data_IF_209034081890
#
_entry.id   IF_209034081890
#
_cell.length_a   1.000
_cell.length_b   1.000
_cell.length_c   1.000
_cell.angle_alpha   90.00
_cell.angle_beta   90.00
_cell.angle_gamma   90.00
#
_symmetry.space_group_name_H-M   'P 1'
#
loop_
_entity.id
_entity.type
_entity.pdbx_description
1 polymer ?
#
# COMPACT_ATOMS: atom_id res chain seq x y z
N UNK A 1 -26.64 1.90 -37.42
CA UNK A 1 -26.08 0.49 -36.41
C UNK A 1 -26.94 -0.50 -36.59
N UNK A 2 -25.76 -1.43 -37.49
CA UNK A 2 -26.09 -2.37 -37.91
C UNK A 2 -26.11 -3.37 -36.41
N UNK A 3 -27.42 -4.11 -36.13
CA UNK A 3 -27.74 -4.88 -34.94
C UNK A 3 -26.52 -5.97 -35.36
N UNK A 4 -25.60 -6.76 -34.66
CA UNK A 4 -25.06 -7.80 -34.46
C UNK A 4 -25.90 -8.67 -35.11
N UNK A 5 -25.93 -9.74 -35.77
CA UNK A 5 -26.86 -11.03 -35.81
C UNK A 5 -27.00 -11.32 -34.65
N UNK A 6 -28.80 -12.08 -34.51
CA UNK A 6 -29.15 -12.74 -33.09
C UNK A 6 -27.93 -14.16 -32.58
N UNK A 7 -27.34 -14.26 -33.60
CA UNK A 7 -26.53 -15.85 -33.65
C UNK A 7 -25.56 -15.07 -32.67
N UNK A 8 -24.45 -14.49 -32.67
CA UNK A 8 -23.43 -13.76 -32.43
C UNK A 8 -23.28 -13.67 -30.45
N UNK A 9 -24.85 -13.16 -29.91
CA UNK A 9 -24.77 -12.84 -28.63
C UNK A 9 -25.15 -13.37 -27.89
N UNK A 10 -25.67 -15.26 -28.21
CA UNK A 10 -25.22 -16.29 -27.15
C UNK A 10 -23.78 -17.03 -26.73
N UNK A 11 -23.32 -16.91 -28.39
CA UNK A 11 -21.44 -17.46 -28.72
C UNK A 11 -21.11 -16.25 -27.54
N UNK A 12 -21.42 -15.53 -27.41
CA UNK A 12 -20.10 -14.23 -26.91
C UNK A 12 -20.61 -14.78 -25.20
N UNK A 13 -21.61 -14.73 -24.89
CA UNK A 13 -22.33 -15.41 -23.57
C UNK A 13 -21.50 -16.56 -22.90
N UNK A 14 -21.84 -17.58 -23.97
CA UNK A 14 -21.33 -18.95 -23.68
C UNK A 14 -19.51 -18.76 -23.44
N UNK A 15 -18.99 -18.00 -24.30
CA UNK A 15 -17.87 -17.75 -24.29
C UNK A 15 -17.43 -16.82 -22.94
N UNK A 16 -18.04 -15.87 -22.99
CA UNK A 16 -17.74 -15.45 -21.22
C UNK A 16 -18.42 -15.98 -20.10
N UNK A 17 -19.22 -16.59 -20.70
CA UNK A 17 -19.59 -17.67 -19.01
C UNK A 17 -18.51 -19.13 -18.67
N UNK A 18 -17.92 -19.67 -19.66
CA UNK A 18 -16.87 -20.69 -19.66
C UNK A 18 -15.44 -20.16 -18.97
N UNK A 19 -15.12 -18.73 -19.67
CA UNK A 19 -13.63 -17.85 -18.68
C UNK A 19 -14.18 -17.77 -17.45
N UNK A 20 -15.45 -17.20 -17.48
CA UNK A 20 -15.65 -16.28 -16.00
C UNK A 20 -16.49 -17.10 -15.09
N UNK A 21 -16.69 -18.12 -15.22
CA UNK A 21 -17.55 -18.78 -14.27
C UNK A 21 -19.13 -18.78 -14.75
N UNK A 22 -20.15 -20.12 -14.54
CA UNK A 22 -21.70 -19.90 -14.51
C UNK A 22 -22.03 -18.94 -13.68
N UNK A 23 -21.36 -18.88 -12.42
CA UNK A 23 -22.36 -18.12 -11.36
C UNK A 23 -22.27 -16.78 -11.66
N UNK A 24 -21.87 -15.85 -12.94
CA UNK A 24 -21.37 -14.80 -13.37
C UNK A 24 -22.59 -13.61 -13.78
N UNK A 25 -22.92 -14.44 -14.01
CA UNK A 25 -24.82 -13.65 -14.47
C UNK A 25 -25.46 -14.27 -13.93
N UNK A 26 -26.00 -14.82 -12.21
CA UNK A 26 -26.74 -14.92 -11.78
C UNK A 26 -26.36 -14.29 -10.21
N UNK A 27 -28.05 -14.37 -9.87
CA UNK A 27 -27.39 -13.83 -8.18
C UNK A 27 -26.82 -14.63 -7.13
N UNK A 28 -26.16 -14.21 -6.38
CA UNK A 28 -25.15 -14.76 -5.64
C UNK A 28 -26.38 -15.31 -4.33
N UNK A 29 -26.70 -15.79 -4.34
CA UNK A 29 -27.38 -16.31 -3.22
C UNK A 29 -26.79 -16.90 -2.37
N UNK A 30 -26.11 -16.21 -1.32
CA UNK A 30 -25.20 -16.90 -0.06
C UNK A 30 -23.84 -15.37 0.35
N UNK A 31 -24.82 -14.72 1.07
CA UNK A 31 -24.24 -14.86 2.44
C UNK A 31 -25.12 -14.01 3.50
N UNK A 32 -25.80 -14.77 4.70
CA UNK A 32 -26.80 -14.61 5.44
C UNK A 32 -26.68 -13.00 5.97
N UNK A 33 -27.64 -12.37 6.18
CA UNK A 33 -28.37 -11.25 7.35
C UNK A 33 -27.77 -10.49 7.44
N UNK A 34 -27.76 -9.44 6.01
CA UNK A 34 -27.76 -7.87 6.83
C UNK A 34 -26.87 -7.58 5.38
N UNK A 35 -27.28 -6.52 4.76
CA UNK A 35 -27.25 -5.13 4.01
C UNK A 35 -26.44 -5.00 2.78
N UNK A 36 -25.97 -6.46 1.90
CA UNK A 36 -25.32 -6.75 0.99
C UNK A 36 -26.09 -6.57 -0.07
N UNK A 37 -27.74 -6.45 -0.34
CA UNK A 37 -28.13 -6.63 -1.78
C UNK A 37 -28.03 -5.61 -2.53
N UNK A 38 -27.92 -4.51 -2.30
CA UNK A 38 -27.61 -3.16 -3.01
C UNK A 38 -26.23 -3.45 -3.23
N UNK A 39 -25.55 -3.86 -3.07
CA UNK A 39 -24.36 -4.03 -3.42
C UNK A 39 -23.96 -5.50 -4.39
N UNK A 40 -24.80 -6.29 -4.35
CA UNK A 40 -25.03 -7.20 -5.43
C UNK A 40 -25.78 -7.09 -6.65
N UNK A 41 -26.61 -5.87 -6.26
CA UNK A 41 -27.21 -5.87 -7.52
C UNK A 41 -26.89 -4.80 -8.68
N UNK A 42 -25.98 -3.67 -8.02
CA UNK A 42 -24.89 -2.94 -8.59
C UNK A 42 -23.90 -3.79 -9.74
N UNK A 43 -23.61 -4.12 -8.55
CA UNK A 43 -22.46 -5.59 -9.62
C UNK A 43 -22.87 -6.35 -10.29
N UNK A 44 -24.09 -6.96 -10.70
CA UNK A 44 -25.08 -7.42 -11.50
C UNK A 44 -25.38 -5.82 -12.61
N UNK A 45 -26.11 -5.33 -12.64
CA UNK A 45 -26.22 -4.39 -13.26
C UNK A 45 -24.39 -3.94 -14.10
N UNK A 46 -23.63 -3.52 -13.73
CA UNK A 46 -22.65 -3.29 -14.07
C UNK A 46 -22.14 -4.67 -15.13
N UNK A 47 -22.21 -5.61 -14.85
CA UNK A 47 -22.26 -6.84 -15.76
C UNK A 47 -22.81 -6.82 -16.82
N UNK A 48 -23.72 -6.86 -16.38
CA UNK A 48 -24.90 -6.35 -17.96
C UNK A 48 -25.02 -5.62 -18.37
N UNK A 49 -24.38 -4.25 -18.10
CA UNK A 49 -23.93 -3.36 -19.12
C UNK A 49 -22.72 -3.64 -19.84
N UNK A 50 -21.85 -3.82 -19.03
CA UNK A 50 -20.13 -4.18 -19.60
C UNK A 50 -20.81 -5.29 -21.23
N UNK A 51 -21.53 -6.04 -20.98
CA UNK A 51 -22.07 -7.49 -22.12
C UNK A 51 -22.64 -6.55 -22.96
N UNK A 52 -23.95 -5.87 -22.53
CA UNK A 52 -24.68 -5.17 -23.21
C UNK A 52 -23.93 -4.19 -24.27
N UNK A 53 -22.71 -3.30 -23.72
CA UNK A 53 -21.79 -2.92 -24.54
C UNK A 53 -21.09 -3.51 -25.45
N UNK A 54 -20.56 -4.60 -25.34
CA UNK A 54 -19.68 -5.67 -26.24
C UNK A 54 -20.84 -6.32 -26.99
N UNK A 55 -22.51 -6.54 -26.78
CA UNK A 55 -22.70 -7.24 -27.64
C UNK A 55 -23.28 -5.88 -28.64
N UNK A 56 -23.67 -5.04 -28.44
CA UNK A 56 -24.18 -4.18 -29.00
C UNK A 56 -23.44 -2.75 -29.21
N UNK A 57 -23.04 -2.00 -29.03
CA UNK A 57 -21.99 -0.98 -29.04
C UNK A 57 -20.70 -0.84 -29.42
N UNK A 58 -19.79 -2.06 -29.40
CA UNK A 58 -18.96 -2.46 -29.63
C UNK A 58 -18.42 -1.75 -31.09
N UNK A 59 -17.48 -0.78 -30.81
CA UNK A 59 -17.21 -0.97 -32.43
C UNK A 59 -16.03 -1.39 -32.91
N UNK A 60 -15.89 -2.60 -32.20
CA UNK A 60 -14.65 -3.94 -32.76
C UNK A 60 -15.48 -4.94 -33.27
N UNK A 61 -16.79 -5.04 -32.94
CA UNK A 61 -17.47 -5.89 -33.15
C UNK A 61 -16.50 -7.42 -32.87
N UNK A 62 -16.33 -7.54 -32.08
CA UNK A 62 -15.14 -8.62 -31.92
C UNK A 62 -16.02 -10.02 -31.89
N UNK A 63 -15.60 -10.69 -32.37
CA UNK A 63 -16.65 -12.40 -32.47
C UNK A 63 -16.12 -13.14 -31.14
N UNK A 64 -16.99 -14.30 -30.90
CA UNK A 64 -16.96 -14.83 -30.11
C UNK A 64 -15.46 -15.68 -29.54
N UNK A 65 -14.40 -15.28 -30.62
CA UNK A 65 -13.31 -16.67 -30.81
C UNK A 65 -12.62 -15.51 -30.87
N UNK A 66 -12.93 -13.90 -30.41
CA UNK A 66 -11.37 -13.42 -30.70
C UNK A 66 -10.43 -12.91 -29.65
N UNK A 67 -9.21 -13.50 -29.47
CA UNK A 67 -8.05 -13.76 -28.83
C UNK A 67 -7.99 -12.45 -27.68
N UNK A 68 -8.65 -11.40 -27.83
CA UNK A 68 -8.57 -10.03 -26.53
C UNK A 68 -10.10 -9.81 -26.21
N UNK A 69 -11.56 -10.65 -26.77
CA UNK A 69 -12.44 -10.48 -26.34
C UNK A 69 -12.38 -10.55 -24.79
N UNK A 70 -11.82 -11.36 -24.11
CA UNK A 70 -12.11 -11.89 -22.64
C UNK A 70 -11.53 -10.26 -22.28
N UNK A 71 -10.22 -9.72 -22.62
CA UNK A 71 -9.82 -9.06 -21.96
C UNK A 71 -10.21 -7.49 -22.13
N UNK A 72 -10.76 -7.20 -23.09
CA UNK A 72 -11.27 -6.17 -23.52
C UNK A 72 -13.23 -5.52 -22.86
N UNK A 73 -13.51 -7.47 -22.61
CA UNK A 73 -14.97 -7.93 -21.85
C UNK A 73 -14.39 -6.83 -19.78
N UNK A 74 -13.28 -7.32 -20.09
CA UNK A 74 -12.78 -7.00 -18.50
C UNK A 74 -12.71 -5.61 -18.16
N UNK A 75 -12.11 -5.34 -18.71
CA UNK A 75 -11.61 -3.59 -19.60
C UNK A 75 -12.67 -2.50 -19.49
N UNK A 76 -13.95 -3.21 -19.99
CA UNK A 76 -15.01 -2.78 -19.71
C UNK A 76 -15.99 -2.24 -18.65
N UNK A 77 -15.82 -4.06 -18.45
CA UNK A 77 -16.44 -4.04 -16.75
C UNK A 77 -15.49 -3.57 -15.63
N UNK A 78 -14.80 -3.08 -15.65
CA UNK A 78 -13.78 -2.18 -15.02
C UNK A 78 -14.42 -0.90 -15.25
N UNK A 79 -14.23 -0.11 -16.64
CA UNK A 79 -15.32 0.96 -16.74
C UNK A 79 -16.34 1.41 -15.83
N UNK A 80 -17.35 0.31 -16.31
CA UNK A 80 -18.93 0.32 -15.93
C UNK A 80 -18.92 0.53 -13.87
N UNK A 81 -17.72 -0.73 -13.78
CA UNK A 81 -17.98 -0.90 -12.58
C UNK A 81 -17.72 0.23 -11.42
N UNK A 82 -16.37 1.17 -11.99
CA UNK A 82 -15.33 2.03 -11.29
C UNK A 82 -15.96 3.77 -11.99
N UNK A 83 -16.78 3.42 -12.59
CA UNK A 83 -18.06 4.76 -12.81
C UNK A 83 -19.19 5.29 -12.18
N UNK A 84 -19.85 4.42 -11.28
CA UNK A 84 -21.11 4.27 -11.35
C UNK A 84 -21.91 5.24 -11.86
N UNK A 85 -21.57 4.98 -13.46
CA UNK A 85 -22.34 5.62 -14.54
C UNK A 85 -21.99 7.36 -14.45
N UNK A 86 -20.87 7.72 -13.80
CA UNK A 86 -20.33 9.23 -13.84
C UNK A 86 -18.87 9.07 -14.95
N UNK A 87 -18.88 9.93 -15.91
CA UNK A 87 -17.52 9.92 -16.54
C UNK A 87 -16.22 10.24 -15.15
N UNK A 88 -15.30 9.25 -15.48
CA UNK A 88 -13.88 9.64 -15.21
C UNK A 88 -13.69 10.69 -14.91
N UNK A 89 -12.87 11.72 -14.50
CA UNK A 89 -12.47 13.22 -14.30
C UNK A 89 -11.29 13.02 -15.46
N UNK A 90 -10.15 12.10 -16.15
CA UNK A 90 -9.31 12.49 -16.33
C UNK A 90 -8.98 11.64 -17.71
N UNK A 91 -9.83 9.95 -17.65
CA UNK A 91 -9.34 9.46 -18.19
C UNK A 91 -10.52 9.01 -19.50
N UNK A 92 -11.54 9.73 -19.33
CA UNK A 92 -12.88 9.58 -19.91
C UNK A 92 -13.82 10.38 -20.54
N UNK A 93 -13.11 11.86 -21.00
CA UNK A 93 -13.75 12.85 -21.79
C UNK A 93 -15.19 12.81 -22.89
N UNK A 94 -15.60 13.32 -22.94
CA UNK A 94 -17.29 13.09 -23.22
C UNK A 94 -16.95 13.37 -24.43
N UNK A 95 -17.45 12.32 -25.84
CA UNK A 95 -17.58 12.90 -27.36
C UNK A 95 -18.37 13.82 -27.62
N UNK A 96 -17.62 14.84 -27.86
CA UNK A 96 -18.07 16.27 -27.69
C UNK A 96 -18.00 16.20 -29.31
N UNK A 97 -18.97 16.96 -30.47
CA UNK A 97 -19.65 17.30 -31.54
C UNK A 97 -19.02 18.37 -32.01
N UNK A 98 -18.08 19.38 -31.19
CA UNK A 98 -17.29 20.45 -31.69
C UNK A 98 -16.54 20.40 -30.95
N UNK A 99 -15.50 20.13 -31.62
CA UNK A 99 -13.69 20.27 -31.04
C UNK A 99 -13.66 21.48 -30.21
N UNK A 100 -14.01 21.37 -28.92
CA UNK A 100 -13.13 21.93 -27.43
C UNK A 100 -12.60 20.72 -27.57
N UNK A 101 -10.82 21.02 -28.23
CA UNK A 101 -9.37 20.04 -27.38
C UNK A 101 -9.20 20.36 -26.36
N UNK A 102 -9.94 20.83 -25.47
CA UNK A 102 -9.47 20.82 -23.85
C UNK A 102 -10.23 20.20 -22.65
N UNK A 103 -9.95 18.80 -22.39
CA UNK A 103 -9.42 18.31 -21.68
C UNK A 103 -8.76 17.39 -22.17
N UNK A 104 -7.49 16.76 -21.80
CA UNK A 104 -7.30 15.69 -22.27
C UNK A 104 -6.05 15.46 -21.25
N UNK A 105 -5.90 14.84 -19.90
CA UNK A 105 -4.63 14.29 -19.07
C UNK A 105 -4.83 13.20 -18.77
N UNK A 106 -4.98 12.05 -19.34
CA UNK A 106 -4.25 10.69 -18.57
C UNK A 106 -2.61 10.86 -18.21
N UNK A 107 -2.15 11.15 -17.71
CA UNK A 107 -0.87 11.65 -16.95
C UNK A 107 -0.42 10.29 -17.05
N UNK A 108 1.23 10.30 -17.67
CA UNK A 108 1.80 9.32 -17.89
C UNK A 108 2.80 9.61 -16.53
N UNK A 109 2.36 9.32 -15.49
CA UNK A 109 3.53 9.42 -14.39
C UNK A 109 4.25 8.73 -14.33
N UNK A 110 6.05 9.11 -14.08
CA UNK A 110 6.91 8.22 -14.37
C UNK A 110 6.93 7.58 -12.62
N UNK A 111 6.82 6.28 -12.83
CA UNK A 111 6.50 5.68 -11.83
C UNK A 111 7.51 5.84 -10.46
N UNK A 112 8.54 5.95 -10.56
CA UNK A 112 9.75 6.40 -10.13
C UNK A 112 9.90 7.64 -9.27
N UNK A 113 9.58 8.77 -9.87
CA UNK A 113 9.29 10.47 -9.38
C UNK A 113 8.64 10.81 -9.41
N UNK A 114 7.27 10.00 -9.38
CA UNK A 114 5.77 11.10 -9.39
C UNK A 114 5.42 11.86 -10.23
N UNK A 115 6.41 12.39 -11.19
CA UNK A 115 6.47 13.64 -12.49
C UNK A 115 5.48 13.39 -13.25
N UNK A 116 4.40 13.86 -13.53
CA UNK A 116 3.46 13.73 -14.82
C UNK A 116 4.14 14.38 -16.04
N UNK A 117 4.54 13.82 -17.07
CA UNK A 117 4.56 14.42 -18.64
C UNK A 117 3.55 14.74 -19.01
N UNK A 118 3.02 15.75 -19.44
CA UNK A 118 1.80 16.59 -19.87
C UNK A 118 1.45 15.63 -21.44
N UNK A 119 2.45 14.70 -21.68
CA UNK A 119 2.03 13.60 -22.57
C UNK A 119 0.60 12.79 -23.22
N UNK A 120 -0.38 13.47 -24.23
CA UNK A 120 -1.80 12.45 -24.44
C UNK A 120 -1.58 10.72 -23.66
N UNK A 121 -1.91 10.68 -22.88
CA UNK A 121 -1.49 8.89 -23.13
C UNK A 121 -2.78 7.78 -23.02
N UNK A 122 -2.86 7.38 -24.62
CA UNK A 122 -3.74 6.64 -24.95
C UNK A 122 -4.93 7.27 -25.69
N UNK A 123 -6.43 6.41 -25.74
CA UNK A 123 -7.50 6.78 -26.99
C UNK A 123 -8.15 6.45 -25.69
N UNK A 124 -9.78 7.20 -25.60
CA UNK A 124 -10.59 6.82 -25.21
C UNK A 124 -11.23 5.86 -25.19
N UNK A 125 -11.29 5.40 -23.54
CA UNK A 125 -12.11 4.05 -23.11
C UNK A 125 -13.32 4.03 -23.78
N UNK A 126 -13.61 2.54 -24.45
CA UNK A 126 -15.05 2.33 -25.34
C UNK A 126 -14.88 2.59 -26.33
N UNK A 127 -13.66 2.96 -26.94
CA UNK A 127 -13.76 3.63 -28.46
C UNK A 127 -13.32 2.12 -29.08
N UNK A 128 -13.51 2.81 -30.90
CA UNK A 128 -13.16 1.75 -31.40
C UNK A 128 -11.70 1.03 -31.68
N UNK A 129 -11.03 2.01 -30.90
CA UNK A 129 -9.59 1.50 -31.15
C UNK A 129 -9.04 -0.10 -30.11
N UNK A 130 -8.00 -0.84 -30.29
CA UNK A 130 -7.46 -1.80 -29.51
C UNK A 130 -7.19 -1.18 -28.38
N UNK A 131 -8.11 -2.01 -27.19
CA UNK A 131 -7.98 -1.81 -25.83
C UNK A 131 -6.74 -1.56 -25.24
N UNK A 132 -5.67 -2.41 -26.11
CA UNK A 132 -4.18 -2.01 -25.81
C UNK A 132 -3.93 -0.24 -25.94
N UNK A 133 -4.61 0.26 -26.63
CA UNK A 133 -4.58 1.77 -26.76
C UNK A 133 -5.17 2.53 -25.97
N UNK A 134 -6.19 2.26 -24.81
CA UNK A 134 -7.02 2.71 -24.56
C UNK A 134 -6.03 3.29 -22.93
N UNK A 135 -6.64 4.83 -22.73
CA UNK A 135 -5.43 5.30 -22.00
C UNK A 135 -5.71 4.57 -20.74
N UNK A 136 -4.11 4.51 -19.91
CA UNK A 136 -3.77 3.83 -18.72
C UNK A 136 -3.54 2.56 -18.78
N UNK A 137 -3.87 2.07 -20.52
CA UNK A 137 -3.29 0.20 -20.86
C UNK A 137 -2.46 0.06 -21.02
N UNK A 138 -1.24 -0.80 -20.71
CA UNK A 138 -0.25 -1.02 -21.53
C UNK A 138 -0.15 -2.34 -22.19
N UNK A 139 0.10 -3.05 -23.09
CA UNK A 139 -0.23 -4.47 -22.94
C UNK A 139 1.35 -4.58 -23.66
N UNK A 140 1.86 -5.78 -24.21
CA UNK A 140 2.77 -6.78 -24.10
C UNK A 140 2.62 -7.76 -25.38
N UNK A 141 3.60 -7.87 -26.21
CA UNK A 141 3.53 -8.92 -27.22
C UNK A 141 3.29 -10.25 -27.02
N UNK A 142 2.65 -11.58 -26.42
CA UNK A 142 3.27 -12.29 -26.57
C UNK A 142 3.53 -13.31 -27.23
N UNK A 143 4.43 -14.29 -27.23
CA UNK A 143 4.97 -15.37 -28.46
C UNK A 143 4.35 -15.16 -29.34
N UNK A 144 2.45 -15.46 -29.47
CA UNK A 144 1.17 -16.20 -30.28
C UNK A 144 1.20 -14.68 -30.94
N UNK A 145 1.94 -13.11 -31.03
CA UNK A 145 1.35 -11.86 -31.74
C UNK A 145 0.51 -11.32 -31.03
N UNK A 146 -0.53 -12.13 -29.59
CA UNK A 146 -1.40 -11.56 -29.15
C UNK A 146 -0.86 -10.29 -28.65
N UNK A 147 -1.40 -9.17 -28.07
CA UNK A 147 -1.03 -8.57 -27.53
C UNK A 147 -1.99 -8.52 -25.77
N UNK A 148 -1.40 -8.99 -24.28
CA UNK A 148 -2.01 -8.80 -23.15
C UNK A 148 -1.61 -8.22 -22.60
N UNK A 149 -2.45 -7.55 -21.46
CA UNK A 149 -2.64 -6.30 -20.98
C UNK A 149 -1.31 -6.59 -19.81
N UNK A 150 -0.47 -6.43 -19.26
CA UNK A 150 0.26 -5.99 -18.44
C UNK A 150 0.42 -5.09 -17.49
N UNK A 151 -0.26 -3.95 -17.91
CA UNK A 151 -0.14 -2.61 -16.84
C UNK A 151 -1.45 -1.94 -16.94
N UNK A 152 -2.27 -1.71 -15.59
CA UNK A 152 -3.65 -0.62 -15.70
C UNK A 152 -3.41 0.48 -14.70
N UNK A 153 -3.47 1.52 -15.35
CA UNK A 153 -2.75 2.65 -14.52
C UNK A 153 -3.89 3.94 -14.98
N UNK A 154 -4.67 4.08 -13.49
CA UNK A 154 -5.49 4.86 -13.52
C UNK A 154 -5.76 5.87 -12.22
N UNK A 155 -4.50 5.99 -11.09
CA UNK A 155 -4.27 7.04 -10.24
C UNK A 155 -4.91 8.36 -10.13
N UNK A 156 -5.05 8.98 -9.52
CA UNK A 156 -6.11 10.28 -9.45
C UNK A 156 -7.28 10.62 -10.53
N UNK A 157 -7.86 9.56 -10.71
CA UNK A 157 -8.67 9.97 -11.82
C UNK A 157 -10.39 9.41 -11.20
N UNK A 158 -10.38 9.92 -9.68
CA UNK A 158 -11.82 10.04 -9.32
C UNK A 158 -12.83 8.52 -9.74
N UNK A 159 -11.90 7.35 -10.16
CA UNK A 159 -12.44 6.16 -9.66
C UNK A 159 -13.22 5.82 -8.79
N UNK A 160 -14.30 5.26 -8.70
CA UNK A 160 -15.31 5.20 -7.26
C UNK A 160 -15.97 3.46 -7.26
N UNK A 161 -16.82 3.22 -6.51
CA UNK A 161 -17.02 1.88 -6.38
C UNK A 161 -16.13 0.67 -6.12
N UNK A 162 -16.53 -0.64 -5.77
CA UNK A 162 -15.63 -2.01 -6.12
C UNK A 162 -14.78 -2.01 -7.14
N UNK A 163 -13.65 -2.49 -7.07
CA UNK A 163 -12.71 -3.53 -8.03
C UNK A 163 -13.55 -4.81 -8.75
N UNK A 164 -13.66 -4.92 -9.98
CA UNK A 164 -14.19 -5.88 -10.45
C UNK A 164 -13.22 -7.31 -9.78
N UNK A 165 -13.73 -8.46 -9.60
CA UNK A 165 -13.33 -9.39 -9.10
C UNK A 165 -12.64 -10.25 -9.91
N UNK A 166 -13.02 -10.27 -11.48
CA UNK A 166 -12.77 -10.66 -12.36
C UNK A 166 -11.46 -10.19 -13.38
N UNK A 167 -10.51 -9.57 -12.42
CA UNK A 167 -9.48 -8.44 -12.97
C UNK A 167 -8.56 -9.95 -12.38
N UNK A 168 -8.80 -10.48 -11.79
CA UNK A 168 -8.19 -11.46 -11.34
C UNK A 168 -7.85 -12.66 -12.42
N UNK A 169 -8.69 -12.86 -13.82
CA UNK A 169 -8.57 -13.68 -14.66
C UNK A 169 -7.61 -12.59 -15.99
N UNK A 170 -6.94 -11.68 -15.46
CA UNK A 170 -6.05 -10.98 -16.39
C UNK A 170 -4.59 -11.97 -16.32
N UNK A 171 -4.65 -12.74 -17.34
CA UNK A 171 -3.70 -14.07 -16.85
C UNK A 171 -1.46 -13.16 -16.74
N UNK A 172 -1.54 -11.70 -17.52
CA UNK A 172 -0.05 -11.09 -17.58
C UNK A 172 -0.01 -9.81 -16.93
N UNK A 173 -1.16 -9.86 -16.22
CA UNK A 173 -1.09 -8.59 -15.10
C UNK A 173 -0.16 -8.47 -14.27
N UNK A 174 0.75 -7.49 -14.89
CA UNK A 174 2.02 -6.75 -13.73
C UNK A 174 2.08 -6.07 -12.96
N UNK A 175 1.04 -4.72 -13.24
CA UNK A 175 0.75 -3.88 -12.73
C UNK A 175 -0.16 -2.90 -12.41
N UNK A 176 -0.73 -3.01 -11.15
CA UNK A 176 -2.26 -2.53 -10.88
C UNK A 176 -1.97 -1.14 -10.08
N UNK A 177 -1.91 -0.07 -10.57
CA UNK A 177 -1.49 1.51 -10.00
C UNK A 177 -3.10 2.03 -10.41
N UNK A 178 -3.66 2.24 -9.07
CA UNK A 178 -5.07 2.69 -9.03
C UNK A 178 -4.89 3.92 -7.58
N UNK A 179 -4.26 4.29 -7.28
CA UNK A 179 -3.52 4.92 -5.96
C UNK A 179 -4.78 6.35 -6.12
N UNK A 180 -5.10 7.00 -5.15
CA UNK A 180 -5.94 8.39 -5.37
C UNK A 180 -7.11 8.37 -5.44
N UNK A 181 -7.48 7.51 -5.71
CA UNK A 181 -9.06 7.29 -6.37
C UNK A 181 -9.65 7.36 -4.69
N UNK A 182 -11.04 6.79 -5.19
CA UNK A 182 -12.24 6.45 -4.00
C UNK A 182 -12.99 5.50 -4.22
N UNK A 183 -11.84 3.95 -4.45
CA UNK A 183 -12.33 2.48 -4.81
C UNK A 183 -12.87 2.42 -3.81
N UNK A 184 -13.77 1.61 -3.04
CA UNK A 184 -14.52 0.98 -2.28
C UNK A 184 -14.58 -0.29 -2.12
N UNK A 185 -15.51 -0.88 -1.25
CA UNK A 185 -15.30 -2.40 -0.93
C UNK A 185 -14.23 -3.34 -0.68
N UNK A 186 -14.48 -4.90 -0.61
CA UNK A 186 -13.20 -5.20 -0.60
C UNK A 186 -12.17 -5.95 -1.26
N UNK A 187 -11.11 -6.18 -0.93
CA UNK A 187 -10.40 -6.53 -2.18
C UNK A 187 -10.33 -7.82 -2.86
N UNK A 188 -10.46 -7.80 -3.83
CA UNK A 188 -10.70 -9.46 -4.85
C UNK A 188 -9.90 -10.60 -4.35
N UNK A 189 -10.62 -11.54 -4.13
CA UNK A 189 -9.64 -12.68 -3.23
C UNK A 189 -8.50 -13.09 -4.61
N UNK A 190 -7.40 -13.24 -4.31
CA UNK A 190 -6.33 -13.97 -5.47
C UNK A 190 -6.09 -12.56 -6.68
N UNK A 191 -6.26 -11.53 -5.86
CA UNK A 191 -5.37 -10.48 -6.65
C UNK A 191 -3.97 -10.90 -7.46
N UNK A 192 -3.42 -11.81 -7.05
CA UNK A 192 -1.69 -12.23 -7.32
C UNK A 192 -1.78 -13.42 -7.46
N UNK A 193 -2.35 -14.04 -8.64
CA UNK A 193 -2.24 -14.84 -9.08
C UNK A 193 -0.78 -14.79 -10.40
N UNK A 194 -0.05 -15.12 -9.59
CA UNK A 194 1.28 -15.25 -10.97
C UNK A 194 2.19 -14.70 -11.51
N UNK A 195 1.73 -13.30 -11.24
CA UNK A 195 2.66 -12.30 -12.41
C UNK A 195 2.50 -10.81 -11.76
N UNK A 196 2.35 -10.18 -10.39
CA UNK A 196 1.90 -9.37 -10.18
C UNK A 196 3.42 -8.73 -9.72
N UNK A 197 4.25 -7.52 -10.40
CA UNK A 197 4.74 -6.96 -9.49
C UNK A 197 4.63 -5.68 -9.04
N UNK A 198 3.40 -4.70 -9.30
CA UNK A 198 3.54 -3.67 -8.25
C UNK A 198 1.81 -3.77 -8.13
N UNK A 199 1.43 -3.48 -7.08
CA UNK A 199 0.36 -3.52 -6.54
C UNK A 199 -0.12 -1.85 -5.67
N UNK A 200 -0.51 -0.51 -6.14
CA UNK A 200 -0.73 0.92 -5.73
C UNK A 200 -2.11 0.61 -5.39
N UNK A 201 -2.58 0.25 -4.15
CA UNK A 201 -4.12 0.95 -4.54
C UNK A 201 -4.30 1.74 -3.12
N UNK A 202 -3.31 2.57 -2.67
CA UNK A 202 -3.16 3.41 -1.90
C UNK A 202 -4.27 4.53 -1.88
N UNK A 203 -4.62 5.48 -1.08
CA UNK A 203 -5.11 6.39 -1.02
C UNK A 203 -6.59 6.18 -1.60
N UNK A 204 -7.23 5.22 -1.32
CA UNK A 204 -8.93 4.97 -1.92
C UNK A 204 -9.42 4.84 -0.14
N UNK A 205 -11.08 4.02 -0.76
CA UNK A 205 -11.74 3.90 0.50
C UNK A 205 -12.10 2.09 0.41
N UNK A 206 -10.87 1.53 0.30
CA UNK A 206 -11.14 -0.18 0.37
C UNK A 206 -11.47 -0.41 1.90
N UNK A 207 -12.27 -1.43 1.93
CA UNK A 207 -12.25 -2.07 3.33
C UNK A 207 -12.44 -3.72 3.40
N UNK A 208 -12.42 -4.14 4.51
CA UNK A 208 -12.78 -5.27 4.54
C UNK A 208 -11.10 -6.01 5.20
N UNK A 209 -10.85 -7.49 5.55
CA UNK A 209 -9.39 -7.88 5.41
C UNK A 209 -8.68 -8.11 3.80
N UNK A 210 -7.55 -7.59 4.22
CA UNK A 210 -6.35 -8.29 2.59
C UNK A 210 -6.55 -9.89 2.85
N UNK A 211 -6.90 -10.47 1.30
CA UNK A 211 -7.26 -11.54 1.32
C UNK A 211 -6.50 -12.78 1.67
N UNK A 212 -6.56 -13.75 2.87
CA UNK A 212 -5.45 -14.58 2.86
C UNK A 212 -5.53 -15.41 1.46
N UNK A 213 -4.74 -16.30 0.83
CA UNK A 213 -4.42 -16.96 0.07
C UNK A 213 -4.34 -16.05 -1.47
N UNK A 214 -3.81 -14.78 -1.48
CA UNK A 214 -3.70 -14.07 -2.87
C UNK A 214 -2.27 -14.77 -3.36
N UNK A 215 -1.57 -15.88 -2.44
CA UNK A 215 -0.23 -16.32 -2.56
C UNK A 215 -0.61 -17.53 -2.31
N UNK A 216 -1.38 -18.24 -2.54
CA UNK A 216 -2.02 -19.92 -2.34
C UNK A 216 -1.81 -20.02 -4.65
N UNK A 217 -0.79 -20.60 -4.45
CA UNK A 217 -0.03 -21.31 -5.91
C UNK A 217 -0.76 -22.32 -5.72
N UNK A 218 -1.07 -22.96 -4.77
CA UNK A 218 -1.82 -24.85 -4.37
C UNK A 218 -2.56 -24.70 -3.72
N UNK A 219 -3.74 -25.31 -4.67
CA UNK A 219 -5.33 -25.74 -4.58
C UNK A 219 -5.44 -27.29 -3.37
N UNK A 220 -4.14 -27.36 -2.92
CA UNK A 220 -3.94 -29.15 -2.53
C UNK A 220 -2.75 -29.39 -1.45
N UNK A 221 -2.08 -28.26 -0.43
CA UNK A 221 -1.50 -28.35 0.12
C UNK A 221 -0.38 -28.96 -0.24
N UNK A 222 0.02 -28.83 -1.38
CA UNK A 222 1.73 -28.78 -1.65
C UNK A 222 2.54 -27.38 -1.78
N UNK A 223 3.57 -27.77 -1.34
CA UNK A 223 4.94 -26.94 -1.11
C UNK A 223 5.19 -26.53 -2.82
N UNK A 224 5.51 -24.84 -2.64
CA UNK A 224 5.44 -24.14 -4.27
C UNK A 224 6.85 -24.91 -4.74
N UNK A 225 6.71 -25.03 -5.90
CA UNK A 225 7.66 -26.01 -6.52
C UNK A 225 8.87 -24.91 -6.63
N UNK A 226 10.25 -24.86 -6.54
CA UNK A 226 11.41 -24.36 -6.64
C UNK A 226 11.14 -23.82 -8.11
N UNK A 227 10.74 -24.40 -9.24
CA UNK A 227 11.18 -24.20 -10.61
C UNK A 227 9.54 -23.25 -10.95
N UNK A 228 8.44 -22.92 -10.31
CA UNK A 228 7.37 -22.14 -10.46
C UNK A 228 7.72 -20.72 -9.95
N UNK A 229 8.26 -19.92 -10.92
CA UNK A 229 8.73 -18.20 -10.30
C UNK A 229 7.85 -17.60 -9.63
N UNK A 230 7.77 -17.63 -8.46
CA UNK A 230 7.28 -16.88 -7.62
C UNK A 230 7.29 -15.28 -8.26
N UNK A 231 6.31 -14.81 -8.59
CA UNK A 231 6.18 -13.47 -9.08
C UNK A 231 7.16 -12.27 -8.09
N UNK A 232 7.67 -11.91 -8.69
CA UNK A 232 8.93 -10.95 -7.93
C UNK A 232 8.09 -9.45 -7.56
N UNK A 233 7.25 -9.26 -6.31
CA UNK A 233 6.24 -8.02 -6.17
C UNK A 233 7.01 -7.35 -5.55
N UNK A 234 7.29 -6.19 -6.78
CA UNK A 234 8.33 -5.40 -6.29
C UNK A 234 7.99 -3.59 -5.23
N UNK A 235 6.09 -3.39 -5.24
CA UNK A 235 6.21 -2.45 -4.48
C UNK A 235 4.44 -3.16 -3.98
N UNK A 236 3.91 -2.71 -3.01
CA UNK A 236 2.72 -3.11 -2.39
C UNK A 236 2.18 -2.17 -1.51
N UNK A 237 1.32 -0.96 -2.28
CA UNK A 237 1.39 -0.15 -1.18
C UNK A 237 -0.58 0.03 -1.58
N UNK A 238 -1.28 -0.06 0.17
CA UNK A 238 -2.32 -0.58 0.31
C UNK A 238 -2.79 0.88 1.67
N UNK A 239 -1.55 1.66 1.84
CA UNK A 239 -1.78 3.26 2.97
C UNK A 239 -3.23 4.21 2.59
N UNK A 240 -3.50 4.25 3.40
CA UNK A 240 -5.12 5.16 3.63
C UNK A 240 -6.06 4.62 2.91
N UNK A 241 -6.20 3.44 3.47
CA UNK A 241 -7.68 2.39 2.93
C UNK A 241 -8.53 2.64 4.52
N UNK A 242 -9.46 1.95 4.24
CA UNK A 242 -10.68 1.32 5.43
C UNK A 242 -10.18 -0.04 5.90
N UNK A 243 -8.96 -0.32 5.82
CA UNK A 243 -8.73 -1.99 5.26
C UNK A 243 -8.52 -2.16 7.11
N UNK A 244 -9.80 -3.76 7.41
CA UNK A 244 -9.35 -4.95 8.66
C UNK A 244 -8.88 -5.46 8.63
N UNK A 245 -8.52 -6.36 9.84
CA UNK A 245 -8.03 -7.59 9.91
C UNK A 245 -6.48 -7.77 10.12
N UNK A 246 -5.67 -8.94 10.09
CA UNK A 246 -4.60 -8.91 10.66
C UNK A 246 -3.60 -8.83 8.72
N UNK A 247 -2.42 -8.42 8.70
CA UNK A 247 -1.55 -8.46 7.59
C UNK A 247 -1.45 -10.41 7.52
N UNK A 248 -1.77 -10.63 5.92
CA UNK A 248 -1.56 -12.44 5.97
C UNK A 248 -0.14 -12.86 6.09
N UNK A 249 -0.14 -14.15 6.79
CA UNK A 249 1.45 -14.30 6.41
C UNK A 249 1.68 -14.80 5.48
N UNK A 250 1.38 -15.04 4.30
CA UNK A 250 1.56 -15.17 2.80
C UNK A 250 1.92 -14.18 2.24
N UNK A 251 1.68 -13.20 2.62
CA UNK A 251 2.58 -11.81 2.37
C UNK A 251 4.59 -11.94 2.43
N UNK A 252 4.34 -12.33 3.58
CA UNK A 252 6.21 -12.53 3.93
C UNK A 252 6.51 -13.62 3.00
N UNK A 253 5.75 -14.86 2.59
CA UNK A 253 6.51 -16.01 2.09
C UNK A 253 6.87 -15.40 0.07
N UNK A 254 6.00 -14.44 -0.02
CA UNK A 254 6.77 -13.59 -1.52
C UNK A 254 7.91 -12.64 -1.78
N UNK A 255 8.87 -13.07 -0.42
CA UNK A 255 9.62 -11.80 -0.92
C UNK A 255 11.07 -12.22 -0.95
N UNK A 256 11.10 -13.49 -0.79
CA UNK A 256 12.50 -14.68 -1.14
C UNK A 256 12.49 -13.93 -2.31
N UNK A 257 11.72 -13.80 -3.52
CA UNK A 257 12.11 -13.45 -4.96
C UNK A 257 12.20 -11.85 -4.91
N UNK A 258 11.70 -11.09 -3.62
CA UNK A 258 11.66 -9.95 -3.95
C UNK A 258 12.98 -8.50 -3.43
N UNK A 259 13.25 -8.40 -4.16
CA UNK A 259 14.82 -7.39 -4.39
C UNK A 259 14.65 -6.04 -3.51
N UNK A 260 13.52 -5.53 -3.88
CA UNK A 260 13.07 -4.45 -3.09
C UNK A 260 11.31 -4.48 -2.62
N UNK A 261 11.04 -4.73 -1.63
CA UNK A 261 9.33 -4.70 -1.34
C UNK A 261 9.27 -3.59 -0.16
N UNK A 262 8.61 -2.82 -0.60
CA UNK A 262 7.98 -1.47 -0.29
C UNK A 262 6.56 -1.52 0.41
N UNK A 263 6.51 -1.79 1.57
CA UNK A 263 5.09 -1.91 2.50
C UNK A 263 4.98 -1.19 3.11
N UNK A 264 4.04 0.15 2.20
CA UNK A 264 3.31 1.45 2.31
C UNK A 264 2.22 1.24 3.25
N UNK A 265 1.61 1.54 4.43
CA UNK A 265 0.29 2.06 5.38
C UNK A 265 1.05 2.95 6.32
N UNK A 266 1.07 4.57 5.22
CA UNK A 266 1.10 5.76 5.72
C UNK A 266 -0.59 5.87 5.77
N UNK A 267 -1.18 6.38 6.89
CA UNK A 267 -2.46 7.24 7.38
C UNK A 267 -2.10 8.53 7.55
N UNK A 268 -3.53 9.35 7.74
CA UNK A 268 -3.58 10.58 8.01
C UNK A 268 -3.84 10.11 9.37
N UNK A 269 -3.62 11.22 10.38
CA UNK A 269 -4.05 11.48 11.50
C UNK A 269 -5.32 11.03 12.23
N UNK A 270 -6.18 11.05 11.22
CA UNK A 270 -7.86 11.44 11.64
C UNK A 270 -8.74 9.83 11.28
N UNK A 271 -8.24 8.85 11.46
CA UNK A 271 -9.19 7.45 11.22
C UNK A 271 -8.26 6.78 11.52
N UNK A 272 -8.36 6.17 12.88
CA UNK A 272 -7.73 4.43 13.42
C UNK A 272 -8.12 3.68 12.37
N UNK A 273 -6.95 2.68 11.95
CA UNK A 273 -7.21 1.65 10.95
C UNK A 273 -7.70 0.71 12.33
N UNK A 274 -8.54 -0.14 11.52
CA UNK A 274 -8.79 -1.22 12.03
C UNK A 274 -7.69 -3.04 11.88
N UNK A 275 -6.17 -2.07 11.37
CA UNK A 275 -6.00 -3.20 11.22
C UNK A 275 -4.73 -3.99 12.47
N UNK A 276 -4.88 -5.35 12.88
CA UNK A 276 -4.95 -6.03 14.10
C UNK A 276 -3.93 -6.87 13.70
N UNK A 277 -3.78 -7.82 14.73
CA UNK A 277 -2.43 -8.65 15.04
C UNK A 277 -0.96 -8.39 14.92
N UNK A 278 -0.18 -9.40 15.09
CA UNK A 278 1.44 -8.61 14.89
C UNK A 278 1.81 -8.97 13.82
N UNK A 279 3.49 -8.52 14.22
CA UNK A 279 4.45 -8.08 12.88
C UNK A 279 4.64 -9.66 12.87
N UNK A 280 4.70 -10.86 12.30
CA UNK A 280 5.27 -12.08 12.38
C UNK A 280 6.50 -12.25 11.98
N UNK A 281 7.19 -13.59 12.49
CA UNK A 281 8.52 -13.37 12.13
C UNK A 281 9.02 -13.88 11.35
N UNK A 282 8.12 -14.41 10.41
CA UNK A 282 8.19 -14.29 8.63
C UNK A 282 8.76 -13.34 7.76
N UNK A 283 8.66 -11.81 8.71
CA UNK A 283 8.94 -10.69 8.16
C UNK A 283 10.82 -11.01 8.12
N UNK A 284 11.89 -11.76 8.82
CA UNK A 284 12.87 -12.08 8.17
C UNK A 284 13.34 -12.66 7.04
N UNK A 285 12.37 -13.18 6.01
CA UNK A 285 12.06 -13.81 4.82
C UNK A 285 12.31 -12.87 4.13
N UNK A 286 12.05 -11.23 4.48
CA UNK A 286 11.89 -10.37 3.64
C UNK A 286 13.69 -9.69 3.36
N UNK A 287 14.30 -10.16 3.29
CA UNK A 287 15.65 -9.80 3.24
C UNK A 287 16.53 -8.69 3.24
N UNK A 288 15.57 -7.96 1.77
CA UNK A 288 15.79 -7.32 1.09
C UNK A 288 14.85 -5.62 1.27
N UNK A 289 13.79 -6.16 2.12
CA UNK A 289 13.18 -5.11 2.88
C UNK A 289 14.36 -3.65 3.14
N UNK A 290 13.64 -2.28 2.46
CA UNK A 290 14.13 -1.04 2.89
C UNK A 290 13.17 -0.34 3.82
N UNK A 291 11.35 -0.37 3.75
CA UNK A 291 10.55 0.71 4.56
C UNK A 291 9.41 -0.74 4.53
N UNK A 292 9.05 -0.35 6.23
CA UNK A 292 8.14 -0.91 6.85
C UNK A 292 7.31 0.64 7.91
N UNK A 293 6.12 0.56 7.16
CA UNK A 293 5.59 1.88 7.57
C UNK A 293 4.16 1.20 8.20
N UNK A 294 4.06 1.35 9.47
CA UNK A 294 2.93 0.40 10.04
C UNK A 294 2.02 1.47 11.19
N UNK A 295 2.10 2.94 10.89
CA UNK A 295 1.90 3.85 11.86
C UNK A 295 0.38 4.15 11.94
N UNK A 296 -0.20 4.07 12.86
CA UNK A 296 -1.42 4.70 13.09
C UNK A 296 -2.67 3.21 12.62
N UNK A 297 -2.20 2.17 13.30
CA UNK A 297 -2.92 1.08 13.22
C UNK A 297 -3.28 0.35 14.51
N UNK A 298 -3.98 -0.99 15.00
CA UNK A 298 -4.18 -1.34 15.99
C UNK A 298 -2.84 -2.49 15.58
N UNK A 299 -2.02 -2.75 14.84
CA UNK A 299 -1.03 -4.12 15.17
C UNK A 299 -0.43 -4.11 16.69
N UNK A 300 -0.53 -4.84 17.53
CA UNK A 300 0.24 -5.20 18.71
C UNK A 300 1.35 -6.49 18.36
N UNK A 301 1.54 -6.30 19.73
CA UNK A 301 2.91 -7.48 20.40
C UNK A 301 4.41 -6.78 19.89
N UNK A 302 5.18 -7.91 19.85
CA UNK A 302 6.32 -7.34 19.96
C UNK A 302 7.06 -7.22 18.55
N UNK A 303 8.19 -6.33 18.14
CA UNK A 303 9.06 -6.41 17.21
C UNK A 303 9.64 -7.55 17.04
N UNK A 304 9.76 -8.87 16.02
CA UNK A 304 10.59 -10.06 16.34
C UNK A 304 11.79 -9.97 16.48
N UNK A 305 12.69 -11.03 16.43
CA UNK A 305 14.10 -10.35 16.22
C UNK A 305 14.85 -10.78 14.65
N UNK A 306 13.63 -11.78 14.56
CA UNK A 306 14.07 -11.73 12.56
C UNK A 306 14.12 -10.96 11.91
N UNK A 307 13.53 -9.45 11.98
CA UNK A 307 13.55 -7.90 11.75
C UNK A 307 15.08 -7.88 11.13
N UNK A 308 16.20 -8.36 12.10
CA UNK A 308 17.55 -8.22 12.06
C UNK A 308 18.21 -9.13 10.58
N UNK A 309 17.24 -9.91 10.09
CA UNK A 309 17.52 -10.50 8.72
C UNK A 309 17.51 -9.68 7.67
N UNK A 310 16.48 -8.36 7.84
CA UNK A 310 15.93 -7.22 6.96
C UNK A 310 17.10 -6.48 7.06
N UNK A 311 18.77 -6.94 6.48
CA UNK A 311 19.71 -6.10 6.61
C UNK A 311 19.81 -4.96 5.65
N UNK A 312 18.85 -4.67 4.93
CA UNK A 312 18.93 -3.32 4.23
C UNK A 312 17.56 -2.26 4.84
N UNK A 313 16.87 -2.84 5.49
CA UNK A 313 16.07 -1.42 6.05
C UNK A 313 16.39 -0.30 6.44
N UNK A 314 16.22 0.82 6.02
CA UNK A 314 16.44 1.90 6.41
C UNK A 314 15.67 3.08 7.05
N UNK A 315 14.00 2.63 6.89
CA UNK A 315 13.05 2.75 7.89
C UNK A 315 11.99 2.36 8.31
N UNK A 316 11.72 2.24 9.46
CA UNK A 316 10.71 1.63 10.47
C UNK A 316 9.89 2.27 10.88
N UNK A 317 9.13 3.08 10.05
CA UNK A 317 7.49 3.90 11.27
C UNK A 317 6.77 2.88 11.78
N UNK A 318 5.95 2.36 13.46
CA UNK A 318 4.89 1.29 13.87
C UNK A 318 4.31 3.05 14.77
N UNK A 319 4.39 4.16 14.90
CA UNK A 319 3.82 4.89 15.97
C UNK A 319 2.08 5.13 15.25
N UNK A 320 2.21 5.56 16.94
CA UNK A 320 0.46 5.33 17.59
C UNK A 320 -0.36 4.05 16.83
N UNK A 321 0.43 2.92 17.67
CA UNK A 321 -0.06 1.32 17.47
C UNK A 321 0.02 0.94 19.09
N UNK A 322 -0.76 -0.47 18.90
CA UNK A 322 -0.49 -1.18 20.12
C UNK A 322 0.72 -2.09 20.13
N UNK A 323 2.17 -1.76 19.55
CA UNK A 323 2.99 -2.54 19.93
C UNK A 323 3.76 -2.19 21.38
N UNK A 324 3.96 -3.49 21.76
CA UNK A 324 4.57 -3.07 22.99
C UNK A 324 5.62 -4.80 23.38
N UNK A 325 6.74 -4.44 24.23
CA UNK A 325 7.39 -5.09 24.71
C UNK A 325 9.13 -4.51 24.61
N UNK A 326 9.98 -4.85 24.78
CA UNK A 326 10.91 -4.31 24.38
C UNK A 326 11.99 -4.21 23.03
N UNK A 327 12.68 -3.59 22.41
CA UNK A 327 13.46 -3.69 21.19
C UNK A 327 14.25 -4.75 20.86
N UNK A 328 14.54 -5.31 20.24
CA UNK A 328 15.05 -6.60 20.00
C UNK A 328 16.23 -6.61 19.94
N UNK A 329 17.74 -7.11 20.20
CA UNK A 329 19.09 -6.84 20.01
C UNK A 329 19.39 -7.07 18.94
N UNK A 330 18.85 -7.70 17.95
CA UNK A 330 18.98 -8.01 16.73
C UNK A 330 18.78 -6.55 15.87
N UNK A 331 18.10 -5.51 15.97
CA UNK A 331 17.70 -4.40 15.47
C UNK A 331 19.05 -3.33 15.75
N UNK A 332 19.70 -3.13 16.86
CA UNK A 332 20.71 -2.88 17.22
C UNK A 332 22.35 -3.56 16.22
N UNK A 333 22.05 -5.09 16.24
CA UNK A 333 23.49 -5.49 16.00
C UNK A 333 23.66 -5.65 14.28
N UNK A 334 22.31 -5.50 13.88
CA UNK A 334 22.07 -5.86 12.25
C UNK A 334 21.69 -4.64 11.12
N UNK A 335 20.78 -3.78 11.99
CA UNK A 335 20.03 -2.94 10.87
C UNK A 335 21.16 -1.61 10.99
N UNK A 336 22.44 -1.74 10.18
CA UNK A 336 23.37 -0.49 10.45
C UNK A 336 22.78 0.47 9.26
N UNK A 337 22.18 0.12 7.95
CA UNK A 337 21.58 1.25 7.21
C UNK A 337 20.41 1.85 7.59
N UNK A 338 19.76 1.47 8.57
CA UNK A 338 18.58 2.18 9.77
C UNK A 338 18.81 4.11 9.77
N UNK A 339 17.93 4.70 8.72
CA UNK A 339 18.04 5.91 8.63
C UNK A 339 16.92 6.56 9.91
N UNK A 340 16.10 6.06 9.76
CA UNK A 340 14.64 6.14 10.78
C UNK A 340 13.99 5.23 11.29
N UNK A 341 13.89 5.33 12.63
CA UNK A 341 13.19 4.56 13.57
C UNK A 341 12.48 5.25 14.44
N UNK A 342 10.85 5.41 14.29
CA UNK A 342 9.87 5.80 14.56
C UNK A 342 8.88 4.88 15.02
N UNK A 343 8.58 5.08 16.60
CA UNK A 343 7.74 4.00 17.39
C UNK A 343 6.44 5.09 17.99
N UNK A 344 6.86 6.18 18.29
CA UNK A 344 5.89 7.12 19.10
C UNK A 344 4.26 6.81 19.35
N UNK A 345 3.86 7.19 20.44
CA UNK A 345 2.47 6.53 21.28
C UNK A 345 2.36 4.87 20.80
N UNK A 346 3.02 4.53 21.58
CA UNK A 346 3.18 2.71 21.50
C UNK A 346 2.92 2.31 23.15
N UNK A 347 3.59 1.19 23.32
CA UNK A 347 3.48 0.67 24.36
C UNK A 347 5.35 -0.07 24.95
N UNK A 348 5.89 0.11 24.07
CA UNK A 348 6.94 0.03 24.11
C UNK A 348 8.07 -0.31 25.36
N UNK A 349 9.25 -0.97 26.00
CA UNK A 349 9.53 -0.76 27.27
C UNK A 349 11.35 -1.44 27.69
N UNK A 350 11.52 -1.10 28.57
CA UNK A 350 12.88 -1.36 28.65
C UNK A 350 13.70 -0.52 28.56
N UNK A 351 15.09 -0.88 28.24
CA UNK A 351 16.06 0.36 28.23
C UNK A 351 16.54 0.31 26.68
N UNK A 352 17.33 1.60 26.29
CA UNK A 352 17.91 1.63 24.96
C UNK A 352 19.61 1.00 25.28
N UNK A 353 20.13 0.62 24.17
CA UNK A 353 20.76 -1.09 24.21
C UNK A 353 22.07 0.05 23.47
N UNK A 354 23.25 0.33 24.50
CA UNK A 354 24.43 1.13 24.17
C UNK A 354 25.03 0.67 22.59
N UNK A 355 24.27 -0.49 22.47
CA UNK A 355 24.21 -0.81 20.50
C UNK A 355 23.73 0.39 19.62
N UNK A 356 23.00 0.91 20.03
CA UNK A 356 22.81 2.06 19.40
C UNK A 356 23.63 2.83 18.85
N UNK A 357 24.69 3.12 19.02
CA UNK A 357 25.62 3.58 18.27
C UNK A 357 26.42 3.07 17.04
N UNK A 358 26.09 1.64 16.88
CA UNK A 358 26.08 1.06 15.62
C UNK A 358 25.50 1.60 14.35
N UNK A 359 23.91 2.22 14.62
CA UNK A 359 23.22 2.66 13.76
C UNK A 359 23.71 3.78 12.92
N UNK A 360 25.14 4.30 12.83
CA UNK A 360 26.11 5.18 12.83
C UNK A 360 24.99 5.87 11.49
N UNK A 361 24.10 5.97 10.28
CA UNK A 361 23.21 6.19 9.48
C UNK A 361 21.95 6.94 10.07
N UNK A 362 21.55 6.57 11.38
CA UNK A 362 20.27 7.00 12.18
C UNK A 362 19.96 8.47 12.10
N UNK A 363 19.36 8.99 11.50
CA UNK A 363 19.20 10.57 11.33
C UNK A 363 17.56 10.51 12.20
N UNK A 364 16.28 9.81 12.38
CA UNK A 364 15.22 10.22 13.57
C UNK A 364 15.37 9.16 14.05
N UNK A 365 15.45 9.30 15.12
CA UNK A 365 14.92 8.36 16.36
C UNK A 365 13.86 9.20 17.35
N UNK A 366 12.53 8.44 16.89
CA UNK A 366 11.34 8.71 18.15
C UNK A 366 10.69 7.75 18.89
N UNK A 367 10.91 8.04 20.16
CA UNK A 367 10.56 7.05 21.24
C UNK A 367 9.56 7.59 21.88
N UNK A 368 9.36 8.40 21.42
CA UNK A 368 8.42 9.18 22.73
C UNK A 368 6.92 8.60 23.05
N UNK A 369 6.50 9.10 24.24
CA UNK A 369 5.33 8.39 25.17
C UNK A 369 5.40 7.07 24.59
N UNK A 370 6.27 6.37 25.45
CA UNK A 370 6.23 4.97 25.47
C UNK A 370 6.58 4.98 26.88
N UNK A 371 7.07 3.81 27.60
CA UNK A 371 7.32 3.01 28.98
C UNK A 371 8.93 2.72 28.63
N UNK A 372 9.62 2.97 27.97
CA UNK A 372 10.88 2.92 27.70
C UNK A 372 11.77 3.85 29.62
N UNK A 373 12.35 3.34 30.14
CA UNK A 373 13.58 3.25 31.30
C UNK A 373 15.17 3.46 31.50
N UNK A 374 15.55 4.01 32.42
CA UNK A 374 17.22 3.68 32.46
C UNK A 374 17.34 5.37 31.82
N UNK A 375 18.72 5.58 31.12
CA UNK A 375 19.17 6.75 30.63
C UNK A 375 19.47 6.55 29.22
N UNK A 376 19.59 7.61 28.51
CA UNK A 376 19.87 8.26 27.19
C UNK A 376 21.44 7.03 27.01
N UNK A 377 21.89 6.46 26.38
CA UNK A 377 23.39 5.92 26.43
C UNK A 377 24.16 6.66 25.59
N UNK A 378 25.39 6.85 26.34
CA UNK A 378 26.60 7.67 25.54
C UNK A 378 26.96 7.65 24.52
N UNK A 379 26.63 5.96 23.93
CA UNK A 379 26.89 5.63 22.72
C UNK A 379 26.22 6.49 21.63
N UNK A 380 25.16 7.24 21.86
CA UNK A 380 24.56 8.18 20.45
C UNK A 380 25.62 9.21 20.71
N UNK A 381 26.30 9.57 20.67
CA UNK A 381 27.61 10.28 20.26
C UNK A 381 28.13 9.50 19.17
N UNK A 382 27.99 8.80 18.63
CA UNK A 382 28.40 7.59 17.68
C UNK A 382 27.24 8.18 16.07
N UNK A 383 26.34 9.02 16.51
CA UNK A 383 25.41 8.80 15.83
C UNK A 383 25.54 10.15 15.17
N UNK A 384 26.32 10.41 13.93
CA UNK A 384 26.64 11.62 13.93
C UNK A 384 25.73 12.45 12.61
N UNK A 385 24.94 11.43 12.42
CA UNK A 385 23.86 11.51 11.23
C UNK A 385 22.39 12.33 11.42
N UNK A 386 22.59 12.08 13.17
CA UNK A 386 21.51 12.47 13.70
C UNK A 386 20.48 14.09 13.42
N UNK A 387 19.69 13.80 13.15
CA UNK A 387 18.83 15.22 13.30
C UNK A 387 17.16 15.37 14.13
N UNK A 388 16.86 14.29 14.18
CA UNK A 388 15.91 14.51 14.93
C UNK A 388 15.57 12.89 16.28
N UNK A 389 15.77 13.73 17.61
CA UNK A 389 16.00 12.89 18.79
C UNK A 389 14.80 13.26 19.73
N UNK A 390 13.63 12.60 19.74
CA UNK A 390 12.56 12.46 20.31
C UNK A 390 12.43 11.49 21.90
N UNK A 391 12.41 11.76 23.03
CA UNK A 391 12.33 10.65 23.81
C UNK A 391 11.30 10.97 24.80
N UNK A 392 10.58 12.31 25.11
CA UNK A 392 10.07 12.85 26.00
C UNK A 392 8.36 12.05 26.26
N UNK A 393 7.62 11.92 27.73
CA UNK A 393 6.73 10.84 27.56
C UNK A 393 6.96 9.97 28.08
N UNK A 394 8.26 9.12 28.28
CA UNK A 394 9.37 7.73 28.75
C UNK A 394 9.60 8.43 30.34
N UNK A 395 10.35 6.85 30.81
CA UNK A 395 10.74 6.99 32.29
C UNK A 395 12.51 6.98 32.03
N UNK A 396 12.53 7.71 31.61
CA UNK A 396 14.16 8.25 30.96
C UNK A 396 14.43 8.84 32.27
N UNK A 397 16.19 8.90 32.66
CA UNK A 397 16.74 9.60 33.82
C UNK A 397 18.04 9.95 32.91
N UNK A 398 18.73 10.92 33.47
CA UNK A 398 19.94 11.19 33.61
C UNK A 398 20.12 12.11 32.99
N UNK A 399 21.33 12.88 31.93
CA UNK A 399 21.27 13.72 30.94
C UNK A 399 21.43 13.07 29.16
N UNK A 400 20.43 14.19 28.47
CA UNK A 400 20.76 14.38 27.13
C UNK A 400 22.48 14.25 26.84
N UNK A 401 22.85 13.27 25.99
CA UNK A 401 24.18 13.45 25.48
C UNK A 401 24.64 15.09 25.31
N UNK A 402 25.24 16.15 25.33
CA UNK A 402 25.34 17.01 24.40
C UNK A 402 26.18 16.88 23.20
N UNK A 403 26.80 15.69 22.70
CA UNK A 403 27.21 15.97 21.41
C UNK A 403 26.21 15.34 20.72
N UNK A 404 24.50 15.31 20.73
CA UNK A 404 23.39 15.13 20.23
C UNK A 404 22.89 16.16 19.49
N UNK A 405 23.55 17.26 20.40
CA UNK A 405 23.14 18.73 19.87
C UNK A 405 24.23 19.57 19.84
N UNK A 406 25.52 19.50 19.61
CA UNK A 406 26.53 20.12 18.89
C UNK A 406 26.68 20.18 17.22
N UNK A 407 25.75 19.07 16.43
CA UNK A 407 25.40 18.98 15.29
C UNK A 407 24.95 20.09 15.06
N UNK A 408 24.13 21.48 15.62
CA UNK A 408 23.51 22.28 15.14
C UNK A 408 24.30 23.26 13.61
N UNK A 409 24.99 23.11 13.19
CA UNK A 409 25.88 24.03 11.92
C UNK A 409 24.99 23.82 10.71
N UNK A 410 24.38 24.88 11.13
CA UNK A 410 23.59 25.72 10.02
C UNK A 410 23.03 25.45 8.60
N UNK A 411 22.54 24.73 8.73
CA UNK A 411 21.57 24.20 7.21
C UNK A 411 20.25 22.99 7.03
N UNK A 412 20.04 22.09 8.68
CA UNK A 412 19.34 21.33 8.55
C UNK A 412 18.68 21.62 10.61
N UNK A 413 17.66 22.04 11.24
CA UNK A 413 17.19 22.23 12.58
C UNK A 413 17.26 20.86 13.05
N UNK A 414 18.37 20.63 14.00
CA UNK A 414 18.01 19.61 15.08
C UNK A 414 17.55 19.50 15.69
N UNK A 415 16.07 18.51 15.57
CA UNK A 415 15.28 18.51 17.04
C UNK A 415 15.63 17.66 17.95
N UNK A 416 15.84 17.80 19.39
CA UNK A 416 15.83 17.05 20.55
C UNK A 416 14.59 17.59 21.18
N UNK A 417 13.65 16.53 21.72
CA UNK A 417 12.68 16.84 22.50
C UNK A 417 12.68 15.62 23.71
N UNK A 418 12.85 16.15 24.68
CA UNK A 418 13.16 15.85 26.11
C UNK A 418 12.05 15.92 27.54
N UNK A 419 11.40 15.37 28.52
CA UNK A 419 11.30 15.31 29.47
C UNK A 419 11.96 16.25 30.26
N UNK A 420 12.49 17.73 30.23
CA UNK A 420 13.08 18.27 30.48
C UNK A 420 12.88 19.71 31.22
N UNK A 421 11.49 19.44 31.41
CA UNK A 421 10.82 20.73 32.61
C UNK A 421 11.07 20.20 33.84
N UNK A 422 11.06 21.01 34.98
CA UNK A 422 10.47 20.14 36.36
C UNK A 422 9.53 19.94 36.68
N UNK A 423 9.76 18.61 37.30
CA UNK A 423 8.47 17.55 37.11
C UNK A 423 7.30 18.52 38.90
N UNK A 424 6.45 18.74 38.14
CA UNK A 424 5.68 19.98 39.57
C UNK A 424 5.92 18.98 41.04
N UNK A 425 5.88 17.78 41.38
CA UNK A 425 5.94 17.23 42.80
C UNK A 425 7.03 17.35 43.12
N UNK A 426 8.21 17.07 42.30
CA UNK A 426 9.83 17.06 42.86
C UNK A 426 10.50 18.52 42.14
N UNK A 427 10.21 19.56 41.44
CA UNK A 427 10.91 20.66 41.35
C UNK A 427 12.31 19.86 40.34
N UNK A 428 12.44 19.24 40.04
CA UNK A 428 14.03 18.63 39.22
C UNK A 428 13.35 18.07 38.24
N UNK A 429 13.52 18.45 36.90
CA UNK A 429 13.44 17.43 35.68
C UNK A 429 14.29 15.46 35.66
N UNK A 430 13.23 14.92 35.61
CA UNK A 430 13.71 14.10 34.94
C UNK A 430 14.93 13.07 33.94
N UNK A 431 14.95 14.17 33.04
CA UNK A 431 16.26 14.32 32.04
C UNK A 431 16.80 15.78 32.23
N UNK A 432 17.82 15.90 32.20
CA UNK A 432 18.55 17.33 31.99
C UNK A 432 19.38 17.39 30.55
N UNK A 433 18.77 18.20 30.18
CA UNK A 433 19.29 18.63 29.53
C UNK A 433 20.11 19.94 29.05
N UNK A 434 21.21 19.86 28.79
CA UNK A 434 22.65 20.89 28.89
C UNK A 434 21.85 22.21 28.15
N UNK A 435 22.37 23.36 28.07
CA UNK A 435 22.22 24.49 28.39
C UNK A 435 22.14 24.38 26.29
N UNK A 436 21.01 25.02 26.15
CA UNK A 436 20.02 24.97 24.71
C UNK A 436 20.07 23.84 23.65
N UNK A 437 20.53 22.32 24.07
CA UNK A 437 20.29 21.24 23.38
C UNK A 437 19.22 20.84 23.20
N UNK A 438 18.19 20.98 23.81
CA UNK A 438 16.67 20.40 23.99
C UNK A 438 15.86 21.84 23.22
N UNK A 439 15.61 21.59 21.97
CA UNK A 439 14.86 22.49 20.96
C UNK A 439 13.30 22.58 21.78
N UNK A 440 12.87 21.26 22.54
CA UNK A 440 11.45 21.43 23.34
C UNK A 440 11.54 20.71 24.58
N UNK A 441 11.54 21.22 25.40
CA UNK A 441 10.90 20.40 27.12
C UNK A 441 9.68 20.20 27.09
N UNK A 442 9.37 19.11 27.41
CA UNK A 442 8.19 18.89 28.11
C UNK A 442 8.06 18.50 29.36
N UNK A 443 6.78 18.03 29.86
CA UNK A 443 6.63 17.46 31.18
C UNK A 443 6.37 16.21 30.42
N UNK A 444 6.69 15.22 31.86
CA UNK A 444 5.97 13.97 31.94
C UNK A 444 4.67 13.83 31.59
N UNK A 445 4.01 14.70 32.03
CA UNK A 445 2.50 14.84 31.56
C UNK A 445 2.50 15.09 29.86
N UNK A 446 3.38 14.86 29.03
CA UNK A 446 3.51 15.37 27.30
C UNK A 446 3.20 16.62 27.15
N UNK A 447 2.91 17.73 27.70
CA UNK A 447 2.90 19.19 27.57
C UNK A 447 4.75 19.65 27.36
N UNK A 448 4.47 20.14 26.34
CA UNK A 448 5.99 20.69 25.66
C UNK A 448 5.80 22.11 25.33
N UNK A 449 7.52 22.76 25.92
CA UNK A 449 7.34 24.24 25.57
C UNK A 449 8.50 24.18 24.47
N UNK A 450 8.28 25.20 23.46
CA UNK A 450 9.73 25.32 22.43
C UNK A 450 10.51 26.03 23.18
N UNK A 451 12.32 25.94 23.18
CA UNK A 451 13.07 26.53 23.63
C UNK A 451 13.55 27.59 22.69
#
# INVERSE_FOLDING_TARGET
MTTRDAVAAPAIEIALKTILGKEYFQHVEASGEGNDSEIDEFMLETRQSAFHWIVNQDPMQLEFDAPNLVQRFLLVLFYYQTTRHQQWKECNPPATPQGSASIKFCYKPDIVTGEATSTIWGDQWLSASHECQWAGVTCETVLSKEKTLVRLQMLRNQLNGPLPWEITQLPHLKRLVLHGNMLSGMLPPKLLSFSLELLHLGNNQLSGPIPAGWFEILHDGATIPSEVGVPPLKSFRLDNNSLTGSLPLDLFHLAETTKNLNIGLILQPFLLLKLTGTLPSEIGLLTHLQLILLSHTSIAGTIPSEIGLATQLTEFRAAYSNMEGTLPKELYAKLTDLVAFVVNDCNFSGTISPLLGRLTGLQWLSLSNNNFDGTIPNEIESLTDMRRLEVNGNQFTGTVPVSVCENLDVTFEVVVVADCLPNPRTGVPTVECGDDCCTSCCHNTGVCLAN
#
